data_IF_967652134085
#
_entry.id   IF_967652134085
#
_cell.length_a   1.000
_cell.length_b   1.000
_cell.length_c   1.000
_cell.angle_alpha   90.00
_cell.angle_beta   90.00
_cell.angle_gamma   90.00
#
_symmetry.space_group_name_H-M   'P 1'
#
loop_
_entity.id
_entity.type
_entity.pdbx_description
1 polymer ?
#
# COMPACT_ATOMS: atom_id res chain seq x y z
N UNK A 1 14.37 15.23 23.81
CA UNK A 1 14.42 15.85 22.58
C UNK A 1 15.53 15.91 21.71
N UNK A 2 16.85 16.95 22.67
CA UNK A 2 17.71 17.28 22.18
C UNK A 2 18.87 15.96 21.52
N UNK A 3 18.57 14.75 21.96
CA UNK A 3 19.53 13.54 21.32
C UNK A 3 19.07 13.31 19.99
N UNK A 4 17.79 13.26 20.29
CA UNK A 4 17.46 12.97 18.62
C UNK A 4 17.48 13.29 17.31
N UNK A 5 17.61 15.40 17.55
CA UNK A 5 17.92 16.04 17.26
C UNK A 5 19.37 15.91 16.39
N UNK A 6 20.04 15.39 17.05
CA UNK A 6 21.45 15.53 16.67
C UNK A 6 21.96 14.24 15.47
N UNK A 7 20.71 13.37 15.88
CA UNK A 7 20.81 11.97 14.70
C UNK A 7 19.93 12.66 13.69
N UNK A 8 18.87 13.08 13.46
CA UNK A 8 18.61 13.95 12.62
C UNK A 8 19.54 14.67 11.71
N UNK A 9 20.40 15.54 12.31
CA UNK A 9 21.27 16.22 12.06
C UNK A 9 22.64 15.12 10.78
N UNK A 10 23.14 14.13 11.20
CA UNK A 10 23.48 13.03 10.62
C UNK A 10 22.93 13.26 9.49
N UNK A 11 21.56 12.39 9.64
CA UNK A 11 20.65 12.39 8.36
C UNK A 11 20.79 13.56 7.24
N UNK A 12 20.46 14.85 7.84
CA UNK A 12 20.29 15.56 6.92
C UNK A 12 21.23 15.82 6.27
N UNK A 13 22.66 16.06 6.60
CA UNK A 13 24.03 15.76 6.34
C UNK A 13 24.55 14.94 5.09
N UNK A 14 23.91 14.04 5.05
CA UNK A 14 24.05 12.89 4.51
C UNK A 14 23.51 13.01 3.19
N UNK A 15 24.86 13.41 1.92
CA UNK A 15 24.18 13.24 0.57
C UNK A 15 23.98 12.52 -0.11
N UNK A 16 24.29 10.71 0.01
CA UNK A 16 23.32 9.60 -0.72
C UNK A 16 21.67 9.71 -0.12
N UNK A 17 21.59 10.29 0.86
CA UNK A 17 20.15 10.03 1.55
C UNK A 17 19.26 11.31 0.44
N UNK A 18 20.10 12.37 -0.17
CA UNK A 18 19.15 13.24 -0.70
C UNK A 18 19.46 12.69 -2.04
N UNK A 19 20.71 12.34 -3.04
CA UNK A 19 20.74 11.60 -3.92
C UNK A 19 19.89 10.78 -4.29
N UNK A 20 19.29 9.79 -3.55
CA UNK A 20 18.36 8.53 -3.56
C UNK A 20 17.04 9.08 -3.70
N UNK A 21 16.77 10.12 -3.07
CA UNK A 21 15.55 10.53 -2.80
C UNK A 21 15.23 11.64 -4.24
N UNK A 22 15.93 12.28 -4.65
CA UNK A 22 15.47 12.68 -5.88
C UNK A 22 15.99 11.46 -7.32
N UNK A 23 16.18 10.91 -6.84
CA UNK A 23 16.22 9.67 -7.69
C UNK A 23 15.13 8.73 -8.00
N UNK A 24 14.71 8.34 -6.91
CA UNK A 24 12.77 8.31 -6.58
C UNK A 24 12.44 9.22 -7.05
N UNK A 25 12.37 10.24 -7.03
CA UNK A 25 11.14 11.59 -7.28
C UNK A 25 11.03 11.55 -9.00
N UNK A 26 12.46 11.11 -9.35
CA UNK A 26 12.88 11.15 -10.92
C UNK A 26 12.15 10.34 -11.61
N UNK A 27 12.44 9.00 -11.12
CA UNK A 27 11.79 7.71 -11.31
C UNK A 27 10.16 7.66 -11.20
N UNK A 28 9.21 8.26 -10.28
CA UNK A 28 8.21 8.52 -10.23
C UNK A 28 8.15 9.23 -11.29
N UNK A 29 8.55 10.82 -11.24
CA UNK A 29 7.56 11.20 -12.41
C UNK A 29 7.93 10.96 -13.42
N UNK A 30 9.22 10.02 -14.43
CA UNK A 30 8.99 9.06 -14.97
C UNK A 30 7.51 8.45 -15.35
N UNK A 31 7.56 7.54 -13.86
CA UNK A 31 6.06 6.41 -14.01
C UNK A 31 5.12 7.39 -15.02
N UNK A 32 4.75 8.89 -14.22
CA UNK A 32 3.90 9.61 -14.06
C UNK A 32 3.66 10.36 -15.34
N UNK A 33 5.31 10.34 -16.43
CA UNK A 33 4.69 11.05 -17.87
C UNK A 33 4.44 9.67 -18.66
N UNK A 34 4.61 8.78 -18.30
CA UNK A 34 4.37 7.09 -18.81
C UNK A 34 2.82 7.03 -18.51
N UNK A 35 2.61 7.30 -17.69
CA UNK A 35 0.78 7.15 -17.49
C UNK A 35 -0.04 6.80 -18.13
N UNK A 36 -0.60 5.73 -18.34
CA UNK A 36 -2.18 5.31 -19.20
C UNK A 36 -2.92 6.38 -19.06
N UNK A 37 -3.56 6.36 -20.55
CA UNK A 37 -4.47 7.13 -20.55
C UNK A 37 -4.40 8.64 -21.16
N UNK A 38 -5.03 9.25 -21.77
CA UNK A 38 -5.32 11.04 -21.98
C UNK A 38 -5.59 11.45 -20.95
N UNK A 39 -4.85 13.31 -20.70
CA UNK A 39 -5.23 13.76 -19.65
C UNK A 39 -6.12 15.08 -19.67
N UNK A 40 -6.06 15.09 -21.30
CA UNK A 40 -7.69 16.09 -21.47
C UNK A 40 -8.90 15.72 -21.42
N UNK A 41 -8.79 14.01 -21.39
CA UNK A 41 -10.19 12.80 -21.92
C UNK A 41 -10.46 13.16 -20.03
N UNK A 42 -9.36 13.30 -19.29
CA UNK A 42 -9.83 12.56 -17.85
C UNK A 42 -10.83 13.93 -16.98
N UNK A 43 -9.45 15.33 -17.67
CA UNK A 43 -10.10 16.61 -16.95
C UNK A 43 -11.78 17.05 -17.54
N UNK A 44 -12.59 16.49 -18.68
CA UNK A 44 -13.47 16.57 -19.43
C UNK A 44 -14.72 15.72 -18.41
N UNK A 45 -13.87 14.59 -18.28
CA UNK A 45 -14.71 13.56 -17.34
C UNK A 45 -15.00 14.09 -15.60
N UNK A 46 -13.84 14.79 -15.36
CA UNK A 46 -13.55 15.63 -14.06
C UNK A 46 -14.32 16.51 -13.86
N UNK A 47 -14.83 17.41 -15.27
CA UNK A 47 -15.46 18.40 -15.16
C UNK A 47 -17.06 18.38 -15.40
N UNK A 48 -17.39 17.00 -16.10
CA UNK A 48 -18.36 16.55 -16.74
C UNK A 48 -19.47 16.02 -15.10
N UNK A 49 -18.84 15.35 -14.17
CA UNK A 49 -19.11 14.86 -12.73
C UNK A 49 -19.00 16.05 -12.16
N UNK A 50 -17.99 17.26 -12.09
CA UNK A 50 -18.37 18.52 -11.10
C UNK A 50 -19.68 19.29 -11.79
N UNK A 51 -19.97 18.59 -12.72
CA UNK A 51 -21.39 19.97 -13.00
C UNK A 51 -22.81 19.16 -13.13
N UNK A 52 -22.59 17.32 -13.48
CA UNK A 52 -23.85 17.30 -13.17
C UNK A 52 -24.06 15.89 -11.62
N UNK A 53 -22.95 16.38 -11.31
CA UNK A 53 -22.73 15.28 -10.08
C UNK A 53 -22.32 14.01 -10.46
N UNK A 54 -21.91 12.67 -9.17
CA UNK A 54 -21.14 11.71 -9.46
C UNK A 54 -21.84 10.33 -9.94
N UNK A 55 -23.08 10.80 -9.05
CA UNK A 55 -24.27 9.56 -9.28
C UNK A 55 -25.08 9.35 -10.50
N UNK A 56 -24.66 8.14 -11.13
CA UNK A 56 -25.36 8.11 -12.43
C UNK A 56 -26.97 7.85 -12.28
N UNK A 57 -27.76 8.81 -12.51
CA UNK A 57 -29.13 8.54 -12.72
C UNK A 57 -29.68 9.14 -13.79
N UNK A 58 -31.15 9.05 -13.64
CA UNK A 58 -31.67 9.68 -14.61
C UNK A 58 -31.49 10.88 -15.22
N UNK A 59 -31.26 12.00 -13.88
CA UNK A 59 -31.31 13.46 -13.75
C UNK A 59 -29.73 13.52 -14.69
N UNK A 60 -28.74 12.59 -14.52
CA UNK A 60 -27.26 12.91 -15.20
C UNK A 60 -27.29 11.97 -16.48
N UNK A 61 -28.35 11.04 -16.64
CA UNK A 61 -28.36 11.08 -18.55
C UNK A 61 -29.02 12.04 -18.95
N UNK A 62 -29.76 13.21 -18.38
CA UNK A 62 -30.31 13.96 -18.78
C UNK A 62 -29.71 15.16 -19.68
N UNK A 63 -29.21 15.37 -17.90
CA UNK A 63 -27.91 16.35 -18.44
C UNK A 63 -26.72 16.31 -19.05
N UNK A 64 -26.49 15.42 -19.16
CA UNK A 64 -25.38 14.16 -20.31
C UNK A 64 -25.76 15.01 -21.88
N UNK A 65 -27.35 14.33 -22.20
CA UNK A 65 -27.69 14.40 -23.50
C UNK A 65 -27.46 15.93 -23.79
N UNK A 66 -27.88 16.97 -23.06
CA UNK A 66 -27.70 18.21 -23.21
C UNK A 66 -26.33 19.47 -23.54
N UNK A 67 -25.69 18.48 -23.31
CA UNK A 67 -23.90 18.85 -23.71
C UNK A 67 -23.81 18.77 -25.05
N UNK A 68 -22.88 19.25 -25.49
CA UNK A 68 -22.38 19.38 -27.04
C UNK A 68 -21.88 17.90 -27.49
N UNK A 69 -21.90 17.42 -28.48
CA UNK A 69 -21.51 16.11 -28.81
C UNK A 69 -19.89 15.83 -28.74
N UNK A 70 -19.31 15.61 -27.32
CA UNK A 70 -17.82 15.50 -28.32
C UNK A 70 -17.63 13.94 -27.99
N UNK A 71 -16.16 13.72 -28.63
CA UNK A 71 -15.81 12.63 -28.35
C UNK A 71 -15.89 11.45 -27.07
N UNK A 72 -15.45 12.04 -26.01
CA UNK A 72 -15.57 12.14 -24.74
C UNK A 72 -16.90 12.22 -23.82
N UNK A 73 -17.96 12.99 -24.26
CA UNK A 73 -19.52 12.29 -24.30
C UNK A 73 -20.11 11.72 -24.66
N UNK A 74 -19.64 10.79 -25.87
CA UNK A 74 -20.26 9.95 -26.32
C UNK A 74 -19.85 8.83 -25.42
N UNK A 75 -18.04 8.52 -25.69
CA UNK A 75 -17.63 7.33 -24.39
C UNK A 75 -18.39 7.35 -23.14
N UNK A 76 -18.57 8.48 -22.50
CA UNK A 76 -19.10 8.52 -21.51
C UNK A 76 -20.69 8.33 -21.32
N UNK A 77 -21.87 8.40 -22.34
CA UNK A 77 -22.98 8.27 -22.74
C UNK A 77 -23.15 6.91 -22.91
N UNK A 78 -22.31 6.24 -23.54
CA UNK A 78 -21.97 4.54 -23.71
C UNK A 78 -21.52 4.38 -22.55
N UNK A 79 -20.85 4.54 -21.98
CA UNK A 79 -20.06 3.48 -20.99
C UNK A 79 -21.15 3.70 -19.55
N UNK A 80 -22.18 5.22 -19.22
CA UNK A 80 -23.05 4.82 -18.28
C UNK A 80 -24.48 4.70 -18.58
N UNK A 81 -24.94 4.73 -19.82
CA UNK A 81 -25.95 3.36 -20.56
C UNK A 81 -25.69 2.34 -20.10
N UNK A 82 -24.33 1.68 -20.23
CA UNK A 82 -24.28 -0.02 -19.80
C UNK A 82 -23.91 -0.37 -18.56
N UNK A 83 -23.83 0.58 -17.45
CA UNK A 83 -23.56 0.85 -15.72
C UNK A 83 -24.95 0.14 -15.37
N UNK A 84 -24.60 -0.82 -14.51
CA UNK A 84 -26.04 -1.70 -13.79
C UNK A 84 -25.32 -1.17 -12.10
N UNK A 85 -26.15 -1.59 -11.57
CA UNK A 85 -25.99 -1.83 -10.09
C UNK A 85 -25.52 -3.13 -9.51
N UNK A 86 -24.27 -3.53 -10.36
CA UNK A 86 -23.44 -4.67 -10.33
C UNK A 86 -23.68 -5.68 -9.21
N UNK A 87 -23.79 -5.06 -8.23
CA UNK A 87 -23.50 -6.00 -6.52
C UNK A 87 -25.17 -6.60 -6.03
N UNK A 88 -26.35 -5.82 -6.77
CA UNK A 88 -27.52 -6.29 -6.56
C UNK A 88 -28.13 -7.38 -7.60
N UNK A 89 -26.52 -8.55 -8.29
CA UNK A 89 -27.21 -9.77 -8.88
C UNK A 89 -25.74 -10.33 -8.26
N UNK A 90 -24.83 -10.03 -7.61
CA UNK A 90 -23.80 -10.69 -7.55
C UNK A 90 -23.42 -11.95 -6.50
N UNK A 91 -23.21 -13.02 -7.72
CA UNK A 91 -23.32 -14.25 -6.69
C UNK A 91 -22.20 -14.99 -6.49
N UNK A 92 -21.69 -14.54 -5.04
CA UNK A 92 -20.33 -15.03 -4.31
C UNK A 92 -20.28 -16.84 -4.16
N UNK A 93 -21.29 -17.17 -4.59
CA UNK A 93 -21.64 -18.91 -4.50
C UNK A 93 -20.32 -19.24 -5.95
N UNK A 94 -20.54 -18.96 -6.74
CA UNK A 94 -19.34 -19.10 -7.76
C UNK A 94 -17.82 -19.09 -7.30
N UNK A 95 -17.46 -17.55 -6.89
CA UNK A 95 -16.22 -17.91 -6.15
C UNK A 95 -16.08 -18.30 -5.40
N UNK A 96 -17.20 -18.80 -4.19
CA UNK A 96 -16.37 -19.85 -2.93
C UNK A 96 -16.51 -20.89 -3.65
N UNK A 97 -17.21 -21.33 -4.85
CA UNK A 97 -16.81 -23.21 -4.90
C UNK A 97 -15.98 -23.36 -5.56
N UNK A 98 -15.44 -22.35 -6.91
CA UNK A 98 -13.93 -22.14 -7.32
C UNK A 98 -12.80 -21.81 -6.37
N UNK A 99 -12.45 -21.49 -5.08
CA UNK A 99 -11.80 -21.44 -4.62
C UNK A 99 -12.02 -22.60 -3.45
N UNK A 100 -12.44 -23.10 -2.89
CA UNK A 100 -12.76 -24.49 -2.57
C UNK A 100 -12.27 -25.60 -3.33
N UNK A 101 -12.63 -25.59 -4.43
CA UNK A 101 -11.90 -26.24 -5.69
C UNK A 101 -10.28 -26.23 -5.62
N UNK A 102 -9.70 -25.06 -5.87
CA UNK A 102 -8.16 -24.73 -5.44
C UNK A 102 -7.80 -25.08 -4.32
N UNK A 103 -8.17 -24.95 -3.28
CA UNK A 103 -8.21 -24.95 -1.74
C UNK A 103 -8.37 -26.39 -1.22
N UNK A 104 -8.80 -27.58 -2.62
CA UNK A 104 -9.27 -28.56 -1.89
C UNK A 104 -8.10 -29.50 -1.27
N UNK A 105 -6.96 -29.80 -1.51
CA UNK A 105 -5.66 -30.12 -1.25
C UNK A 105 -5.37 -29.59 0.79
N UNK A 106 -6.60 -28.64 0.96
CA UNK A 106 -6.09 -27.88 2.35
C UNK A 106 -7.82 -27.65 2.87
N UNK A 107 -8.02 -28.43 3.99
CA UNK A 107 -9.30 -28.32 4.37
C UNK A 107 -9.29 -27.01 5.62
N UNK A 108 -8.06 -26.70 6.26
CA UNK A 108 -8.50 -25.44 7.21
C UNK A 108 -8.15 -24.28 5.98
N UNK A 109 -7.94 -24.42 5.35
CA UNK A 109 -7.36 -23.05 3.91
C UNK A 109 -8.41 -23.01 3.32
N UNK A 110 -9.41 -23.85 2.97
CA UNK A 110 -11.13 -24.02 2.59
C UNK A 110 -11.49 -23.21 3.55
N UNK A 111 -11.53 -23.64 4.44
CA UNK A 111 -12.68 -23.49 5.69
C UNK A 111 -12.11 -21.71 6.57
N UNK A 112 -11.06 -21.04 6.05
CA UNK A 112 -10.87 -19.96 6.25
C UNK A 112 -11.39 -19.26 5.08
N UNK A 113 -11.04 -19.64 3.86
CA UNK A 113 -11.72 -18.71 2.44
C UNK A 113 -13.40 -18.74 2.92
N UNK A 114 -13.98 -19.76 2.98
CA UNK A 114 -15.61 -19.87 3.27
C UNK A 114 -15.79 -18.93 3.94
N UNK A 115 -15.22 -18.89 5.58
CA UNK A 115 -15.98 -18.12 6.63
C UNK A 115 -15.48 -16.54 5.63
N UNK A 116 -14.46 -15.78 5.11
CA UNK A 116 -14.13 -15.02 4.71
C UNK A 116 -15.59 -14.43 3.84
N UNK A 117 -15.31 -15.69 2.59
CA UNK A 117 -16.97 -15.01 2.07
C UNK A 117 -18.22 -14.84 2.55
N UNK A 118 -18.40 -15.83 3.68
CA UNK A 118 -19.71 -15.21 4.21
C UNK A 118 -19.61 -14.09 5.11
N UNK A 119 -18.61 -13.44 5.34
CA UNK A 119 -18.59 -12.33 6.10
C UNK A 119 -18.77 -11.35 4.79
N UNK A 120 -18.42 -11.56 3.46
CA UNK A 120 -18.51 -10.67 2.36
C UNK A 120 -19.93 -10.62 1.84
N UNK A 121 -21.08 -11.69 1.82
CA UNK A 121 -21.91 -11.77 1.71
C UNK A 121 -23.15 -10.68 2.28
N UNK A 122 -23.02 -9.80 3.60
CA UNK A 122 -23.46 -9.22 3.61
C UNK A 122 -22.94 -7.85 3.25
N UNK A 123 -21.41 -7.90 2.90
CA UNK A 123 -20.88 -6.50 2.24
C UNK A 123 -21.64 -6.53 0.94
N UNK A 124 -21.82 -7.03 0.26
CA UNK A 124 -22.07 -7.16 -1.09
C UNK A 124 -23.71 -6.67 -0.62
N UNK A 125 -24.48 -7.06 -0.07
CA UNK A 125 -25.62 -6.82 0.21
C UNK A 125 -26.01 -5.12 0.90
N UNK A 126 -25.32 -4.86 1.32
CA UNK A 126 -25.24 -3.60 1.78
C UNK A 126 -23.95 -2.61 0.14
N UNK A 127 -23.30 -3.32 -0.39
CA UNK A 127 -23.09 -2.50 -1.52
C UNK A 127 -24.33 -2.24 -2.50
N UNK A 128 -25.13 -3.43 -3.09
CA UNK A 128 -26.42 -3.70 -3.58
C UNK A 128 -27.46 -2.39 -3.09
N UNK A 129 -27.44 -2.45 -1.92
CA UNK A 129 -28.59 -1.25 -1.65
C UNK A 129 -27.92 -0.02 -1.36
N UNK A 130 -27.02 0.59 -1.22
CA UNK A 130 -26.40 1.77 -1.49
C UNK A 130 -26.18 2.00 -2.80
N UNK A 131 -26.66 1.22 -3.66
CA UNK A 131 -25.70 1.17 -5.25
C UNK A 131 -24.22 2.14 -5.06
N UNK A 132 -23.51 1.71 -4.27
CA UNK A 132 -22.35 2.23 -4.83
C UNK A 132 -21.79 2.26 -5.94
N UNK A 133 -22.09 1.14 -6.60
CA UNK A 133 -21.77 0.85 -8.16
C UNK A 133 -22.15 2.05 -8.76
N UNK A 134 -22.82 2.96 -8.66
CA UNK A 134 -23.61 3.73 -9.88
C UNK A 134 -23.30 4.87 -10.08
N UNK A 135 -21.80 5.07 -9.09
CA UNK A 135 -21.12 6.22 -9.32
C UNK A 135 -20.10 6.47 -10.74
N UNK A 136 -20.09 7.84 -11.31
CA UNK A 136 -19.15 8.06 -11.99
C UNK A 136 -17.50 7.90 -11.51
N UNK A 137 -16.96 6.79 -11.53
CA UNK A 137 -15.47 7.67 -11.52
C UNK A 137 -14.71 8.24 -12.16
N UNK A 138 -13.87 7.57 -12.93
CA UNK A 138 -13.09 8.26 -14.23
C UNK A 138 -14.14 7.67 -15.71
N UNK A 139 -15.25 7.19 -15.42
CA UNK A 139 -15.43 6.76 -16.82
C UNK A 139 -14.88 5.75 -17.06
N UNK A 140 -14.92 5.86 -18.27
CA UNK A 140 -13.91 4.27 -19.42
C UNK A 140 -12.28 4.16 -18.97
N UNK A 141 -11.92 5.32 -18.12
CA UNK A 141 -10.40 4.81 -17.75
C UNK A 141 -10.53 4.81 -16.49
N UNK A 142 -11.49 4.74 -15.68
CA UNK A 142 -11.63 4.03 -14.41
C UNK A 142 -10.36 3.52 -13.84
N UNK A 143 -10.60 1.94 -14.86
CA UNK A 143 -9.42 0.87 -14.59
C UNK A 143 -7.90 0.90 -14.43
N UNK A 144 -7.48 2.11 -15.72
CA UNK A 144 -6.42 2.36 -15.66
C UNK A 144 -5.72 3.23 -14.84
N UNK A 145 -6.74 4.27 -14.46
CA UNK A 145 -6.07 5.39 -13.75
C UNK A 145 -6.42 4.94 -11.81
N UNK A 146 -7.23 4.14 -11.65
CA UNK A 146 -7.06 3.27 -10.57
C UNK A 146 -5.90 2.32 -10.17
N UNK A 147 -5.50 1.57 -11.71
CA UNK A 147 -4.64 0.36 -11.12
C UNK A 147 -3.32 0.95 -11.39
N UNK A 148 -2.95 2.68 -12.01
CA UNK A 148 -2.12 3.51 -12.01
C UNK A 148 -1.80 4.06 -11.01
N UNK A 149 -2.61 4.80 -10.03
CA UNK A 149 -2.48 5.47 -8.87
C UNK A 149 -1.93 4.53 -7.53
N UNK A 150 -3.15 3.39 -7.47
CA UNK A 150 -3.12 2.77 -6.47
C UNK A 150 -2.47 1.39 -6.11
N UNK A 151 -2.11 0.31 -7.84
CA UNK A 151 -1.82 0.00 -8.22
C UNK A 151 0.15 0.11 -8.35
N UNK A 152 0.23 0.76 -9.05
CA UNK A 152 1.81 1.21 -9.32
C UNK A 152 2.58 2.21 -9.10
N UNK A 153 1.69 3.88 -9.00
CA UNK A 153 2.62 4.74 -8.14
C UNK A 153 2.61 4.07 -6.10
N UNK A 154 0.98 4.02 -6.30
CA UNK A 154 1.48 3.72 -4.78
C UNK A 154 2.55 2.47 -4.19
N UNK A 155 2.26 1.51 -4.86
CA UNK A 155 3.63 0.93 -4.92
C UNK A 155 5.21 1.35 -4.62
N UNK A 156 5.83 2.27 -5.71
CA UNK A 156 6.64 2.43 -6.23
C UNK A 156 7.49 3.77 -4.90
N UNK A 157 5.80 4.37 -4.56
CA UNK A 157 6.04 5.45 -3.15
C UNK A 157 6.33 4.60 -1.94
N UNK A 158 5.51 3.36 -1.56
CA UNK A 158 5.61 2.81 -0.67
C UNK A 158 6.94 1.99 -0.21
N UNK A 159 7.43 1.55 -1.99
CA UNK A 159 9.01 0.67 -1.56
C UNK A 159 9.71 1.69 -1.16
N UNK A 160 10.02 3.01 -2.07
CA UNK A 160 10.96 3.43 -1.99
C UNK A 160 11.02 4.25 -0.60
N UNK A 161 10.00 4.49 -0.14
CA UNK A 161 9.88 4.83 1.17
C UNK A 161 10.75 3.80 2.33
N UNK A 162 10.27 2.95 2.22
CA UNK A 162 10.71 1.71 2.96
C UNK A 162 12.04 1.65 2.93
N UNK A 163 12.23 1.67 1.61
CA UNK A 163 13.95 1.29 1.64
C UNK A 163 15.04 3.08 2.36
N UNK A 164 14.00 4.36 1.79
CA UNK A 164 14.33 5.32 2.64
C UNK A 164 14.43 5.16 3.99
N UNK A 165 13.76 4.69 4.50
CA UNK A 165 13.64 4.00 5.96
C UNK A 165 14.26 3.54 6.52
N UNK A 166 14.81 2.33 6.10
CA UNK A 166 15.40 1.51 6.48
C UNK A 166 17.11 1.52 6.17
N UNK A 167 17.46 2.15 5.11
CA UNK A 167 18.87 3.51 5.12
C UNK A 167 19.25 4.10 6.21
N UNK A 168 17.98 4.85 6.33
CA UNK A 168 17.86 6.21 7.48
C UNK A 168 18.69 4.95 9.01
N UNK A 169 17.49 3.68 9.53
CA UNK A 169 17.91 3.55 10.44
C UNK A 169 19.34 2.66 10.75
N UNK A 170 19.44 2.33 9.50
CA UNK A 170 20.58 1.62 9.24
C UNK A 170 21.94 2.16 9.18
N UNK A 171 21.90 3.65 8.91
CA UNK A 171 23.19 4.76 8.84
C UNK A 171 22.99 4.83 9.78
N UNK A 172 22.02 5.21 11.22
CA UNK A 172 22.31 5.93 12.41
C UNK A 172 22.79 4.46 13.30
N UNK A 173 21.80 3.49 12.78
CA UNK A 173 23.01 2.74 14.13
C UNK A 173 23.96 1.97 13.75
N UNK A 174 24.77 2.12 12.34
CA UNK A 174 25.92 1.96 12.39
C UNK A 174 27.15 3.10 11.96
N UNK A 175 26.72 3.90 12.41
CA UNK A 175 27.29 5.90 12.42
C UNK A 175 29.05 4.90 13.30
N UNK A 176 28.74 4.97 14.28
CA UNK A 176 29.85 4.87 15.14
C UNK A 176 30.68 3.64 14.62
N UNK A 177 30.20 2.77 14.42
CA UNK A 177 31.27 1.60 13.77
C UNK A 177 32.08 2.25 12.47
N UNK A 178 31.04 2.44 11.54
CA UNK A 178 31.92 3.56 10.26
C UNK A 178 32.49 4.37 10.45
N UNK A 179 32.53 5.01 11.60
CA UNK A 179 33.74 6.48 11.87
C UNK A 179 34.75 5.79 13.05
N UNK A 180 34.90 4.33 13.74
CA UNK A 180 35.31 3.88 14.61
C UNK A 180 35.52 4.29 15.82
N UNK A 181 34.28 5.07 16.33
CA UNK A 181 34.13 5.91 17.32
C UNK A 181 32.94 5.48 18.27
N UNK A 182 33.23 4.22 18.37
CA UNK A 182 31.94 2.62 19.10
C UNK A 182 32.45 2.48 20.22
N UNK A 183 34.16 2.28 20.58
CA UNK A 183 34.75 2.27 22.05
C UNK A 183 34.39 3.32 22.84
N UNK A 184 34.48 4.91 22.76
CA UNK A 184 34.27 5.97 22.54
C UNK A 184 33.12 6.35 23.36
N UNK A 185 32.00 6.01 22.35
CA UNK A 185 30.64 6.19 22.92
C UNK A 185 30.01 5.74 23.61
N UNK A 186 30.23 4.28 23.81
CA UNK A 186 30.07 3.20 24.56
C UNK A 186 29.86 3.37 25.99
N UNK A 187 31.62 3.21 25.88
CA UNK A 187 32.30 3.37 27.81
C UNK A 187 31.25 4.59 28.38
N UNK A 188 30.30 5.88 27.72
CA UNK A 188 29.89 6.72 28.80
C UNK A 188 29.37 6.33 29.29
N UNK A 189 28.28 7.09 30.61
CA UNK A 189 27.46 6.14 31.19
C UNK A 189 25.71 6.85 30.05
N UNK A 190 25.78 7.60 29.53
CA UNK A 190 24.88 7.53 28.60
C UNK A 190 24.41 6.83 27.02
N UNK A 191 26.13 6.18 26.65
CA UNK A 191 25.90 5.51 25.62
C UNK A 191 25.35 4.81 24.79
N UNK A 192 25.53 3.75 25.86
CA UNK A 192 24.61 1.98 25.56
C UNK A 192 23.02 2.73 25.57
N UNK A 193 22.35 3.93 26.09
CA UNK A 193 20.97 4.11 25.50
C UNK A 193 20.85 5.21 24.29
N UNK A 194 21.71 5.30 23.93
CA UNK A 194 21.37 6.31 22.14
C UNK A 194 21.11 5.12 21.15
N UNK A 195 20.77 3.90 21.64
CA UNK A 195 20.56 3.03 20.21
C UNK A 195 18.90 3.44 20.19
N UNK A 196 18.29 3.37 21.88
CA UNK A 196 17.02 4.21 21.31
C UNK A 196 16.59 5.35 21.25
N UNK A 197 17.45 6.13 21.11
CA UNK A 197 17.21 7.40 20.40
C UNK A 197 17.72 7.46 19.06
N UNK A 198 18.66 6.69 18.82
CA UNK A 198 18.78 6.26 16.83
C UNK A 198 17.41 5.56 16.60
N UNK A 199 16.61 4.49 17.25
CA UNK A 199 15.35 3.65 16.58
C UNK A 199 14.46 4.74 16.47
N UNK A 200 14.12 5.50 17.20
CA UNK A 200 13.34 6.94 17.39
C UNK A 200 13.86 7.71 15.90
N UNK A 201 14.73 7.94 16.08
CA UNK A 201 15.52 9.45 15.04
C UNK A 201 15.14 8.58 13.62
N UNK A 202 15.10 7.36 13.35
CA UNK A 202 15.56 6.48 12.40
C UNK A 202 13.94 6.06 11.84
N UNK A 203 12.90 5.82 12.55
CA UNK A 203 11.41 5.89 12.32
C UNK A 203 11.32 7.26 12.28
N UNK A 204 11.03 8.27 12.81
CA UNK A 204 10.67 9.68 12.42
C UNK A 204 10.89 10.11 11.28
N UNK A 205 12.79 10.10 10.99
CA UNK A 205 12.98 10.04 9.45
C UNK A 205 12.78 9.69 8.64
N UNK A 206 12.05 7.92 8.64
CA UNK A 206 11.65 6.86 7.84
C UNK A 206 10.24 7.75 7.21
N UNK A 207 9.51 8.30 8.50
CA UNK A 207 7.93 8.75 8.12
C UNK A 207 7.95 10.23 7.48
N UNK A 208 8.97 10.85 7.83
CA UNK A 208 9.31 12.36 7.33
C UNK A 208 9.51 12.20 5.74
N UNK A 209 10.53 11.28 5.28
CA UNK A 209 10.80 10.90 3.67
C UNK A 209 9.75 10.56 3.45
N UNK A 210 9.38 9.31 3.98
CA UNK A 210 7.92 8.96 3.34
C UNK A 210 6.89 9.99 2.83
N UNK A 211 6.83 11.19 3.43
CA UNK A 211 5.95 11.83 3.64
C UNK A 211 6.39 12.84 2.34
N UNK A 212 7.65 13.20 2.90
CA UNK A 212 8.03 14.18 1.63
C UNK A 212 7.97 13.68 0.04
N UNK A 213 8.24 12.39 -0.12
CA UNK A 213 8.44 11.92 -1.21
C UNK A 213 6.97 11.63 -1.70
N UNK A 214 6.11 11.11 -1.02
CA UNK A 214 4.73 11.35 -1.61
C UNK A 214 3.90 12.43 -1.79
N UNK A 215 4.29 13.41 -0.86
CA UNK A 215 3.76 14.92 -0.61
C UNK A 215 3.78 15.44 -2.39
N UNK A 216 5.41 15.20 -2.54
CA UNK A 216 5.76 15.16 -4.02
C UNK A 216 5.46 14.66 -5.48
N UNK A 217 5.44 13.61 -4.81
CA UNK A 217 5.36 12.91 -6.06
C UNK A 217 3.34 12.75 -6.49
N UNK A 218 2.73 12.89 -5.41
CA UNK A 218 1.45 13.13 -5.67
C UNK A 218 1.17 14.50 -5.98
N UNK A 219 1.60 15.68 -5.26
CA UNK A 219 1.94 16.93 -6.19
C UNK A 219 1.90 16.80 -7.69
N UNK A 220 3.13 16.50 -7.98
CA UNK A 220 3.05 16.37 -9.36
C UNK A 220 2.19 15.47 -10.25
N UNK A 221 1.74 14.83 -9.60
CA UNK A 221 0.37 13.92 -10.43
C UNK A 221 -0.62 14.36 -10.67
N UNK A 222 -1.01 14.78 -9.30
CA UNK A 222 -2.53 16.01 -9.49
C UNK A 222 -2.52 17.47 -10.20
N UNK A 223 -1.23 17.82 -10.22
CA UNK A 223 -1.73 18.74 -11.71
C UNK A 223 -1.27 18.56 -12.56
N UNK A 224 -1.55 17.44 -13.14
CA UNK A 224 -1.58 16.52 -14.57
C UNK A 224 -3.05 15.76 -14.41
N UNK A 225 -3.45 15.21 -13.30
CA UNK A 225 -4.52 14.49 -13.24
C UNK A 225 -5.55 15.58 -12.67
N UNK A 226 -6.47 15.68 -12.86
CA UNK A 226 -7.42 16.52 -12.82
C UNK A 226 -8.82 15.24 -12.09
N UNK A 227 -8.77 15.21 -10.54
CA UNK A 227 -9.46 14.56 -9.71
C UNK A 227 -10.33 15.45 -9.54
N UNK A 228 -10.71 16.79 -9.33
CA UNK A 228 -11.03 17.40 -8.17
C UNK A 228 -13.09 17.61 -8.31
N UNK A 229 -13.29 16.66 -9.45
CA UNK A 229 -14.60 16.14 -9.79
C UNK A 229 -14.77 14.43 -9.31
N UNK A 230 -14.11 14.34 -8.46
CA UNK A 230 -14.28 12.74 -8.63
C UNK A 230 -13.91 12.19 -6.89
N UNK A 231 -13.21 13.19 -6.50
CA UNK A 231 -13.29 12.99 -5.21
C UNK A 231 -14.38 12.25 -4.03
N UNK A 232 -15.57 12.10 -4.34
CA UNK A 232 -16.37 11.99 -3.51
C UNK A 232 -17.19 10.45 -4.02
N UNK A 233 -16.67 10.06 -5.36
CA UNK A 233 -17.18 9.00 -5.75
C UNK A 233 -16.31 7.85 -5.12
N UNK A 234 -17.29 6.88 -5.32
CA UNK A 234 -17.47 5.31 -4.53
C UNK A 234 -16.33 4.91 -5.02
N UNK A 235 -15.31 4.02 -4.85
CA UNK A 235 -14.43 3.68 -4.80
C UNK A 235 -14.85 2.30 -5.55
N UNK A 236 -16.12 1.89 -4.92
CA UNK A 236 -16.34 0.29 -5.55
C UNK A 236 -17.28 0.30 -6.77
N UNK A 237 -17.27 1.71 -7.45
CA UNK A 237 -17.85 1.88 -8.63
C UNK A 237 -16.81 0.87 -9.63
N UNK A 238 -15.49 1.12 -9.49
CA UNK A 238 -14.50 0.47 -9.82
C UNK A 238 -15.01 -1.13 -10.52
N UNK A 239 -16.04 -1.51 -10.02
CA UNK A 239 -16.24 -2.87 -10.69
C UNK A 239 -17.18 -2.74 -12.07
N UNK A 240 -17.56 -2.04 -11.91
CA UNK A 240 -18.51 -1.86 -13.13
C UNK A 240 -17.40 -1.61 -14.76
N UNK A 241 -16.29 -1.14 -14.18
CA UNK A 241 -15.27 -0.99 -15.61
C UNK A 241 -14.11 -1.73 -15.49
N UNK A 242 -14.28 -3.05 -14.77
CA UNK A 242 -13.30 -3.99 -15.24
C UNK A 242 -13.71 -4.94 -16.36
N UNK A 243 -12.88 -4.49 -17.68
CA UNK A 243 -13.10 -4.97 -18.72
C UNK A 243 -12.39 -6.13 -18.79
N UNK A 244 -13.31 -7.24 -19.32
CA UNK A 244 -12.17 -8.48 -19.89
C UNK A 244 -11.55 -9.11 -19.43
N UNK A 245 -12.03 -9.45 -17.89
CA UNK A 245 -11.30 -10.64 -17.42
C UNK A 245 -12.27 -12.01 -17.47
N UNK A 246 -11.24 -13.28 -17.97
CA UNK A 246 -12.05 -14.23 -18.26
C UNK A 246 -12.52 -14.79 -16.81
N UNK A 247 -12.46 -14.35 -15.49
CA UNK A 247 -13.01 -13.98 -14.46
C UNK A 247 -13.15 -12.63 -14.07
N UNK A 248 -14.49 -11.85 -13.91
CA UNK A 248 -14.43 -10.76 -13.26
C UNK A 248 -14.00 -10.72 -12.03
N UNK A 249 -13.33 -10.36 -11.46
CA UNK A 249 -12.93 -10.28 -9.69
C UNK A 249 -13.52 -9.51 -9.29
N UNK A 250 -14.25 -9.20 -8.69
CA UNK A 250 -15.04 -8.31 -7.32
C UNK A 250 -14.27 -7.05 -7.17
N UNK A 251 -14.59 -6.29 -7.24
CA UNK A 251 -14.07 -5.02 -6.70
C UNK A 251 -14.67 -5.09 -5.29
N UNK A 252 -14.54 -5.73 -4.35
CA UNK A 252 -15.22 -5.17 -3.11
C UNK A 252 -14.32 -4.79 -1.97
N UNK A 253 -14.41 -3.33 -1.71
CA UNK A 253 -14.10 -2.79 -0.28
C UNK A 253 -14.38 -3.33 0.63
N UNK A 254 -14.55 -3.45 2.07
CA UNK A 254 -14.40 -4.11 3.49
C UNK A 254 -15.31 -2.72 3.79
N UNK A 255 -15.14 -1.09 3.52
CA UNK A 255 -15.75 -0.03 3.61
C UNK A 255 -16.42 0.17 2.81
N UNK A 256 -17.31 1.39 2.98
CA UNK A 256 -17.62 2.67 2.15
C UNK A 256 -16.62 3.50 1.95
N UNK A 257 -15.82 3.46 1.14
CA UNK A 257 -14.59 4.98 0.60
C UNK A 257 -15.17 5.32 -0.51
N UNK A 258 -14.93 6.62 -0.25
CA UNK A 258 -14.21 7.95 -1.51
C UNK A 258 -13.28 7.42 -2.14
N UNK A 259 -12.79 7.75 -2.86
CA UNK A 259 -11.62 7.81 -4.07
C UNK A 259 -10.80 8.58 -2.94
N UNK A 260 -11.24 9.77 -2.39
CA UNK A 260 -10.48 10.69 -1.53
C UNK A 260 -10.06 10.01 0.12
N UNK A 261 -11.11 9.24 0.55
CA UNK A 261 -10.70 8.50 1.32
C UNK A 261 -9.52 7.65 1.24
N UNK A 262 -10.07 6.88 0.34
CA UNK A 262 -9.42 5.55 0.40
C UNK A 262 -7.75 5.87 -0.17
N UNK A 263 -7.50 6.77 -0.92
CA UNK A 263 -6.34 7.40 -0.89
C UNK A 263 -5.28 7.65 0.20
N UNK A 264 -6.32 8.46 1.47
CA UNK A 264 -5.63 8.88 2.66
C UNK A 264 -5.40 7.43 3.37
N UNK A 265 -6.52 6.28 3.21
CA UNK A 265 -6.09 5.26 3.72
C UNK A 265 -4.89 4.42 3.68
N UNK A 266 -4.84 4.18 1.99
CA UNK A 266 -3.66 3.52 1.47
C UNK A 266 -2.60 4.49 1.70
N UNK A 267 -2.30 5.59 1.95
CA UNK A 267 -1.15 6.85 2.52
C UNK A 267 -1.11 6.07 3.69
N UNK A 268 -2.12 5.94 4.83
CA UNK A 268 -1.74 5.69 6.12
C UNK A 268 -1.16 4.52 6.13
N UNK A 269 -1.65 3.28 5.57
CA UNK A 269 -1.43 1.62 5.24
C UNK A 269 0.27 1.65 4.68
N UNK A 270 0.68 2.36 3.46
CA UNK A 270 1.72 2.25 2.94
C UNK A 270 2.88 3.30 3.97
N UNK A 271 2.51 4.08 5.08
CA UNK A 271 3.17 4.92 6.24
C UNK A 271 3.57 3.56 7.33
N UNK A 272 2.49 2.58 7.39
CA UNK A 272 2.29 1.57 8.55
C UNK A 272 3.48 1.21 7.92
N UNK A 273 3.75 0.17 6.98
CA UNK A 273 4.56 -0.86 6.17
C UNK A 273 5.73 0.11 6.12
N UNK A 274 5.80 1.21 5.81
CA UNK A 274 7.62 2.18 6.19
C UNK A 274 7.67 2.04 7.56
N UNK A 275 7.00 2.18 8.04
CA UNK A 275 7.72 2.48 9.79
C UNK A 275 8.51 0.99 10.09
N UNK A 276 7.02 -0.03 9.75
CA UNK A 276 7.90 -1.54 9.96
C UNK A 276 8.67 -2.43 9.92
N UNK A 277 9.24 -1.93 8.28
CA UNK A 277 10.42 -1.82 7.31
C UNK A 277 11.36 -0.96 8.34
N UNK A 278 11.43 -0.37 8.57
CA UNK A 278 12.16 0.95 9.21
C UNK A 278 12.78 0.05 10.94
N UNK A 279 11.67 -0.88 11.75
CA UNK A 279 11.78 -1.24 12.65
C UNK A 279 12.53 -2.48 12.48
N UNK A 280 12.20 -3.36 11.45
CA UNK A 280 12.94 -4.36 11.05
C UNK A 280 14.41 -4.20 11.02
N UNK A 281 14.80 -3.11 9.79
CA UNK A 281 15.99 -2.56 9.81
C UNK A 281 16.50 -2.62 11.10
N UNK A 282 16.39 -1.44 12.04
CA UNK A 282 16.45 -1.02 13.23
C UNK A 282 17.04 -2.50 14.30
N UNK A 283 16.10 -3.28 13.72
CA UNK A 283 16.11 -4.85 14.41
C UNK A 283 17.65 -5.26 14.08
N UNK A 284 17.73 -5.37 12.58
CA UNK A 284 18.72 -5.90 12.33
C UNK A 284 20.23 -5.30 12.59
N UNK A 285 20.03 -4.14 12.13
CA UNK A 285 21.40 -3.14 12.67
C UNK A 285 22.08 -3.64 14.56
N UNK A 286 20.56 -3.88 15.42
CA UNK A 286 20.85 -3.77 16.47
C UNK A 286 22.01 -5.17 16.78
N UNK A 287 21.10 -6.57 15.66
CA UNK A 287 22.00 -7.98 16.13
C UNK A 287 22.95 -8.33 15.22
N UNK A 288 22.99 -7.46 13.85
CA UNK A 288 24.27 -7.90 13.15
C UNK A 288 25.42 -7.13 13.82
N UNK A 289 26.62 -7.45 13.45
CA UNK A 289 27.47 -6.52 13.20
C UNK A 289 28.04 -5.48 12.48
N UNK A 290 27.68 -6.22 11.47
CA UNK A 290 28.24 -5.57 10.24
C UNK A 290 26.94 -4.64 9.60
N UNK A 291 26.44 -3.20 9.04
CA UNK A 291 25.64 -2.40 8.61
C UNK A 291 25.43 -3.23 7.19
N UNK A 292 26.41 -3.50 6.25
CA UNK A 292 26.27 -4.30 5.56
C UNK A 292 25.41 -5.79 5.37
N UNK A 293 26.37 -6.61 6.17
CA UNK A 293 25.55 -7.60 7.00
C UNK A 293 24.12 -7.42 7.45
N UNK A 294 23.67 -6.37 7.81
CA UNK A 294 21.92 -6.21 8.31
C UNK A 294 21.58 -6.07 6.88
N UNK A 295 21.96 -5.02 6.40
CA UNK A 295 21.55 -4.62 4.50
C UNK A 295 20.94 -5.96 3.82
N UNK A 296 21.87 -7.00 4.31
CA UNK A 296 21.99 -8.13 3.20
C UNK A 296 21.15 -9.32 3.85
N UNK A 297 20.83 -9.13 5.16
CA UNK A 297 19.72 -10.00 5.59
C UNK A 297 18.62 -9.72 5.35
N UNK A 298 17.91 -8.36 5.69
CA UNK A 298 16.92 -7.69 5.24
C UNK A 298 16.48 -7.88 3.36
N UNK A 299 17.33 -8.18 2.83
CA UNK A 299 17.24 -7.91 1.30
C UNK A 299 16.80 -9.25 1.10
N UNK A 300 17.86 -10.15 1.79
CA UNK A 300 17.45 -12.07 1.50
C UNK A 300 16.23 -12.46 2.53
N UNK A 301 15.63 -11.69 3.44
CA UNK A 301 14.68 -11.79 3.78
C UNK A 301 13.50 -11.41 2.99
N UNK A 302 13.28 -10.44 2.34
CA UNK A 302 12.45 -9.82 1.67
C UNK A 302 12.52 -10.93 0.44
N UNK A 303 13.16 -10.99 -0.45
CA UNK A 303 13.19 -12.16 -1.41
C UNK A 303 13.16 -13.42 -1.38
N UNK A 304 13.58 -13.83 -0.11
CA UNK A 304 13.11 -15.03 0.41
C UNK A 304 12.06 -15.40 0.98
N UNK A 305 10.94 -14.29 1.69
CA UNK A 305 9.60 -14.29 1.79
C UNK A 305 8.88 -14.27 0.71
N UNK A 306 9.03 -13.48 -0.96
CA UNK A 306 8.40 -13.99 -1.92
C UNK A 306 8.88 -15.09 -2.54
N UNK A 307 9.99 -15.94 -2.54
CA UNK A 307 10.32 -17.05 -2.89
C UNK A 307 9.48 -18.33 -2.30
N UNK A 308 9.80 -18.04 -1.09
CA UNK A 308 9.17 -18.76 0.36
C UNK A 308 7.53 -19.30 -0.19
N UNK A 309 6.61 -17.73 -0.45
CA UNK A 309 5.29 -17.56 -0.98
C UNK A 309 5.24 -17.95 -2.32
N UNK A 310 5.85 -18.53 -3.36
CA UNK A 310 5.76 -18.94 -4.54
C UNK A 310 5.70 -20.29 -4.87
N UNK A 311 6.70 -20.99 -3.39
CA UNK A 311 7.13 -22.29 -3.40
C UNK A 311 5.65 -22.87 -2.53
N UNK A 312 5.12 -22.32 -1.37
CA UNK A 312 4.47 -22.91 -0.40
C UNK A 312 2.45 -23.21 -1.26
N UNK A 313 2.35 -22.16 -2.68
CA UNK A 313 1.46 -22.44 -3.20
C UNK A 313 1.58 -23.28 -4.68
N UNK A 314 2.73 -23.28 -4.98
CA UNK A 314 2.92 -24.21 -5.87
C UNK A 314 3.16 -26.19 -4.97
N UNK A 315 3.33 -26.26 -3.73
CA UNK A 315 3.72 -27.47 -2.98
C UNK A 315 2.25 -27.78 -2.49
N UNK A 316 1.08 -27.07 -3.01
CA UNK A 316 -0.31 -26.52 -2.34
C UNK A 316 -0.49 -26.55 -0.76
N UNK A 317 0.57 -25.94 -0.33
CA UNK A 317 0.35 -25.72 1.11
C UNK A 317 -0.07 -24.48 1.64
N UNK A 318 -1.41 -24.66 1.52
CA UNK A 318 -1.74 -23.30 1.71
C UNK A 318 -2.19 -22.39 3.12
N UNK A 319 -2.05 -23.25 4.12
CA UNK A 319 -2.23 -22.82 5.35
C UNK A 319 -0.83 -22.00 5.30
N UNK A 320 0.29 -22.36 4.79
CA UNK A 320 1.38 -22.03 5.03
C UNK A 320 1.44 -20.38 3.86
N UNK A 321 1.28 -20.95 3.13
CA UNK A 321 1.00 -19.45 2.07
C UNK A 321 0.32 -18.12 2.71
N UNK A 322 -0.69 -18.31 3.73
CA UNK A 322 -1.44 -17.58 3.74
C UNK A 322 -0.74 -17.02 5.51
N UNK A 323 0.00 -17.65 5.83
CA UNK A 323 1.00 -17.30 6.92
C UNK A 323 1.83 -16.04 6.50
N UNK A 324 2.80 -17.02 5.71
CA UNK A 324 3.32 -16.13 5.14
C UNK A 324 2.85 -14.56 4.26
N UNK A 325 1.98 -14.88 3.80
CA UNK A 325 0.81 -13.45 3.27
C UNK A 325 0.80 -12.35 4.11
N UNK A 326 1.29 -12.47 5.45
CA UNK A 326 0.83 -11.33 6.59
C UNK A 326 2.26 -11.15 6.57
N UNK A 327 3.71 -11.72 5.84
CA UNK A 327 4.73 -10.16 5.79
C UNK A 327 4.96 -9.17 4.39
N UNK A 328 5.61 -8.71 4.96
CA UNK A 328 5.45 -7.14 4.39
C UNK A 328 5.73 -6.62 3.03
N UNK A 329 6.27 -7.87 2.43
CA UNK A 329 6.72 -7.74 1.26
C UNK A 329 5.73 -8.12 -0.07
N UNK A 330 4.33 -9.11 0.56
CA UNK A 330 3.49 -9.57 -0.13
C UNK A 330 2.29 -8.79 0.34
N UNK A 331 2.01 -7.74 1.36
CA UNK A 331 1.84 -6.64 0.94
C UNK A 331 1.59 -5.41 0.42
N UNK A 332 3.06 -5.40 0.33
CA UNK A 332 3.47 -4.13 -0.65
C UNK A 332 3.15 -4.45 -1.85
N UNK A 333 2.97 -5.50 -2.47
CA UNK A 333 2.58 -6.28 -4.14
C UNK A 333 1.56 -5.99 -4.11
N UNK A 334 0.65 -6.16 -3.27
CA UNK A 334 -0.97 -6.02 -3.20
C UNK A 334 -1.36 -4.76 -3.22
N UNK A 335 -0.58 -3.68 -2.94
CA UNK A 335 -1.49 -2.16 -2.95
C UNK A 335 -2.34 -1.74 -3.56
N UNK A 336 -2.47 -2.28 -4.99
CA UNK A 336 -3.58 -1.95 -5.73
C UNK A 336 -4.93 -2.15 -5.20
N UNK A 337 -4.98 -3.02 -4.54
CA UNK A 337 -6.08 -4.39 -4.06
C UNK A 337 -6.07 -4.15 -2.09
N UNK A 338 -5.53 -3.06 -1.68
CA UNK A 338 -5.40 -2.71 -0.02
C UNK A 338 -7.00 -2.49 -0.04
N UNK A 339 -7.69 -3.16 1.11
CA UNK A 339 -8.88 -2.42 1.97
C UNK A 339 -10.47 -3.20 1.21
N UNK A 340 -10.03 -4.27 -0.16
CA UNK A 340 -10.67 -5.05 -0.32
C UNK A 340 -10.57 -6.43 -0.07
N UNK A 341 -11.48 -7.17 -0.43
CA UNK A 341 -11.06 -8.47 -0.43
C UNK A 341 -9.57 -9.60 -1.02
N UNK A 342 -9.18 -8.92 -1.95
CA UNK A 342 -8.06 -9.32 -2.20
C UNK A 342 -8.03 -10.57 -2.70
N UNK A 343 -8.89 -11.36 -2.82
CA UNK A 343 -9.04 -12.85 -4.07
C UNK A 343 -8.46 -13.98 -2.99
N UNK A 344 -7.37 -14.76 -3.61
CA UNK A 344 -6.72 -15.79 -2.54
C UNK A 344 -5.60 -15.22 -2.30
N UNK A 345 -5.09 -14.23 -2.01
CA UNK A 345 -4.35 -13.15 -1.20
C UNK A 345 -4.54 -12.72 0.03
N UNK A 346 -5.77 -12.97 0.58
CA UNK A 346 -6.26 -12.72 1.60
C UNK A 346 -7.20 -13.64 2.27
N UNK A 347 -7.17 -14.30 3.84
CA UNK A 347 -8.22 -14.79 4.27
C UNK A 347 -8.96 -14.14 5.35
N UNK A 348 -8.68 -13.03 5.92
CA UNK A 348 -9.27 -12.22 6.22
C UNK A 348 -9.75 -10.99 6.21
N UNK A 349 -10.63 -10.55 6.66
CA UNK A 349 -11.10 -8.82 6.46
C UNK A 349 -10.15 -8.27 7.33
N UNK A 350 -9.72 -7.45 6.38
CA UNK A 350 -9.16 -6.19 6.59
C UNK A 350 -7.68 -6.76 7.03
N UNK A 351 -6.68 -7.61 6.27
CA UNK A 351 -5.61 -8.46 6.51
C UNK A 351 -4.61 -7.63 6.54
N UNK A 352 -4.79 -6.69 5.61
CA UNK A 352 -3.55 -5.75 5.86
C UNK A 352 -3.48 -4.84 6.93
N UNK A 353 -4.74 -4.68 7.44
CA UNK A 353 -4.55 -3.77 9.61
C UNK A 353 -3.84 -4.70 9.83
N UNK A 354 -4.30 -6.31 9.98
CA UNK A 354 -3.86 -6.51 10.66
C UNK A 354 -2.66 -7.31 10.62
N UNK A 355 -1.76 -7.72 9.57
CA UNK A 355 -0.86 -8.08 9.13
C UNK A 355 0.18 -6.29 9.65
N UNK A 356 -0.09 -4.79 9.25
CA UNK A 356 0.93 -4.27 9.69
C UNK A 356 0.76 -4.57 11.46
N UNK A 357 -0.56 -4.27 12.01
CA UNK A 357 -0.32 -4.20 13.39
C UNK A 357 0.31 -5.66 14.42
N UNK A 358 0.73 -6.85 13.66
CA UNK A 358 1.21 -7.88 13.70
C UNK A 358 2.63 -7.65 13.70
N UNK A 359 3.13 -6.96 12.41
CA UNK A 359 4.60 -6.77 12.08
C UNK A 359 5.01 -5.40 13.38
N UNK A 360 4.02 -4.68 14.07
CA UNK A 360 4.97 -3.65 14.54
C UNK A 360 4.85 -3.96 16.24
N UNK A 361 3.96 -5.19 16.21
CA UNK A 361 4.11 -5.99 17.70
C UNK A 361 5.14 -6.51 17.71
N UNK A 362 5.61 -7.38 16.62
CA UNK A 362 6.75 -8.59 16.92
C UNK A 362 7.98 -7.87 17.17
N UNK A 363 8.09 -6.63 15.64
CA UNK A 363 9.14 -6.35 15.16
C UNK A 363 9.28 -5.30 17.08
N UNK A 364 8.47 -4.70 17.51
CA UNK A 364 8.87 -3.62 18.81
C UNK A 364 9.22 -4.69 19.66
N UNK A 365 8.36 -6.13 19.99
CA UNK A 365 9.11 -6.59 21.28
C UNK A 365 9.94 -7.23 20.78
N UNK A 366 10.91 -7.24 19.71
CA UNK A 366 12.37 -8.28 19.36
C UNK A 366 13.10 -7.05 19.66
N UNK A 367 12.49 -5.25 19.47
CA UNK A 367 13.66 -4.14 19.30
C UNK A 367 13.84 -4.26 20.53
N UNK A 368 12.86 -4.37 21.26
CA UNK A 368 12.83 -3.93 22.81
C UNK A 368 13.56 -4.86 24.02
N UNK A 369 13.66 -6.27 23.12
CA UNK A 369 14.67 -7.18 23.93
C UNK A 369 16.08 -6.98 23.43
N UNK A 370 16.51 -6.62 22.00
CA UNK A 370 17.46 -6.84 21.56
C UNK A 370 18.19 -5.66 22.34
N UNK A 371 17.32 -3.88 22.48
CA UNK A 371 17.98 -3.14 22.63
C UNK A 371 18.48 -3.04 24.62
N UNK A 372 17.45 -4.34 25.02
CA UNK A 372 17.59 -4.41 26.75
C UNK A 372 19.24 -5.86 26.67
N UNK A 373 19.24 -6.37 25.94
CA UNK A 373 20.34 -7.17 25.63
C UNK A 373 21.73 -6.45 25.63
N UNK A 374 21.80 -5.58 24.36
CA UNK A 374 22.81 -4.52 24.24
C UNK A 374 23.12 -3.76 25.65
N UNK A 375 22.27 -3.23 26.13
CA UNK A 375 22.89 -2.60 27.79
C UNK A 375 23.59 -3.51 28.57
N UNK A 376 23.38 -4.95 28.37
CA UNK A 376 23.80 -5.70 29.56
C UNK A 376 25.12 -6.33 28.57
N UNK A 377 25.18 -6.02 27.38
CA UNK A 377 26.27 -6.78 26.83
C UNK A 377 27.97 -6.03 27.26
N UNK A 378 28.82 -6.87 27.89
CA UNK A 378 30.16 -6.01 27.49
C UNK A 378 30.95 -6.52 26.76
N UNK A 379 31.19 -4.56 26.38
CA UNK A 379 32.10 -4.55 25.38
C UNK A 379 33.35 -5.05 25.35
N UNK A 380 33.77 -6.42 24.92
CA UNK A 380 35.23 -7.02 25.09
C UNK A 380 35.52 -7.09 23.06
#
# INVERSE_FOLDING_TARGET
MKRVGWEWRKLLTLPAMWGFLALCLAFNGLLIANAPGDRQTFGEISATARALGQRVDQDFEEGLAQRPATSVQEALSQVTGEMTNIYAGYDLSVLVTRYQQLLSASPTASAWMTAKYQALEQRVDHLAQTGAAMDLYAGPMTHDSHQFLFGTLMRAMVGEGAVLGMLAALYLLGYEKVHRTEGMVYTTSTGRNMVRGKVVAGVTAGVALYLLLTGLTLGIYFTQWDYSGLWSASVSSQFNFLTDMIVRRPFLTWADFTVAQYLVACLALGGGLVVGMTLLAALCGTLVRSVYGAALVLLLGCLGSLALQALLAQGGLWAAFYLVGFLPVGLWLNSGAWFTEMGMNAILPWQECASVGVMFLLAGVALWAACRRFRRKDLV
#
